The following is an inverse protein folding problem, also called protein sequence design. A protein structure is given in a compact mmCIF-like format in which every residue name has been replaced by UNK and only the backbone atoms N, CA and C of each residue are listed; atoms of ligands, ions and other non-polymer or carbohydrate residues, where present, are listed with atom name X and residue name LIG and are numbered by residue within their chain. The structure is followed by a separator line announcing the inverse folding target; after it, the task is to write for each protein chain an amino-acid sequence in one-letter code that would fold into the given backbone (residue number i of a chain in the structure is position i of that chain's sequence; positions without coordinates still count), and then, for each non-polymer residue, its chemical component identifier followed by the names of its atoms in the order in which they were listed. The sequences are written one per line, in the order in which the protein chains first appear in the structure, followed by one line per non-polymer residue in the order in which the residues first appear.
data_IF_714925994022
#
_entry.id   IF_714925994022
#
_cell.length_a   1.000
_cell.length_b   1.000
_cell.length_c   1.000
_cell.angle_alpha   90.00
_cell.angle_beta   90.00
_cell.angle_gamma   90.00
#
_symmetry.space_group_name_H-M   'P 1'
#
loop_
_entity.id
_entity.type
_entity.pdbx_description
1 polymer ?
#
# COMPACT_ATOMS: atom_id res chain seq x y z
N UNK A 1 -1.74 3.08 18.11
CA UNK A 1 -0.09 3.23 17.85
C UNK A 1 0.76 2.78 16.45
N UNK A 2 0.54 1.56 16.34
CA UNK A 2 1.56 0.78 15.27
C UNK A 2 1.21 1.34 14.38
N UNK A 3 -0.30 1.42 13.76
CA UNK A 3 -0.90 1.47 12.87
C UNK A 3 -0.37 2.96 11.83
N UNK A 4 -0.50 4.06 12.83
CA UNK A 4 -0.22 5.14 12.79
C UNK A 4 1.30 5.99 12.41
N UNK A 5 2.30 4.91 13.28
CA UNK A 5 3.48 5.21 12.42
C UNK A 5 4.10 4.25 11.00
N UNK A 6 3.46 3.05 10.91
CA UNK A 6 3.76 2.71 10.03
C UNK A 6 2.71 3.70 8.80
N UNK A 7 1.51 4.11 8.72
CA UNK A 7 0.87 5.32 8.10
C UNK A 7 1.34 6.46 7.74
N UNK A 8 2.33 6.94 8.86
CA UNK A 8 3.31 8.45 9.10
C UNK A 8 4.75 7.77 7.82
N UNK A 9 5.10 6.63 7.95
CA UNK A 9 5.96 6.29 7.09
C UNK A 9 5.84 6.06 5.40
N UNK A 10 4.99 5.20 5.69
CA UNK A 10 3.96 5.31 4.29
C UNK A 10 3.89 6.99 3.52
N UNK A 11 3.46 7.73 4.10
CA UNK A 11 3.11 8.98 4.11
C UNK A 11 4.51 10.28 3.30
N UNK A 12 5.32 9.63 4.37
CA UNK A 12 6.77 10.25 4.58
C UNK A 12 7.79 9.69 2.95
N UNK A 13 7.34 8.12 3.33
CA UNK A 13 7.54 7.87 1.35
C UNK A 13 7.10 8.20 0.11
N UNK A 14 5.94 8.31 0.64
CA UNK A 14 5.13 9.49 -0.56
C UNK A 14 5.55 10.88 -1.15
N UNK A 15 6.01 11.51 0.46
CA UNK A 15 6.44 12.90 -0.34
C UNK A 15 8.03 12.78 -0.53
N UNK A 16 9.17 11.82 -0.75
CA UNK A 16 10.27 11.62 -1.25
C UNK A 16 9.95 10.85 -2.29
N UNK A 17 9.12 10.16 -2.58
CA UNK A 17 8.72 9.50 -3.92
C UNK A 17 8.14 10.75 -4.92
N UNK A 18 7.37 11.77 -4.69
CA UNK A 18 6.55 13.25 -5.07
C UNK A 18 8.18 13.72 -5.72
N UNK A 19 9.46 13.87 -4.94
CA UNK A 19 10.65 14.51 -5.35
C UNK A 19 11.06 14.19 -7.09
N UNK A 20 11.24 12.45 -6.40
CA UNK A 20 11.44 11.61 -7.66
C UNK A 20 10.47 11.66 -9.10
N UNK A 21 9.27 11.77 -8.45
CA UNK A 21 8.56 12.17 -9.77
C UNK A 21 8.45 13.14 -10.38
N UNK A 22 8.92 14.35 -10.01
CA UNK A 22 8.87 15.57 -10.10
C UNK A 22 10.15 15.69 -11.00
N UNK A 23 11.45 15.34 -10.37
CA UNK A 23 12.75 15.30 -10.74
C UNK A 23 12.53 14.21 -12.31
N UNK A 24 11.55 13.05 -12.68
CA UNK A 24 11.36 12.93 -13.88
C UNK A 24 10.61 13.46 -14.94
N UNK A 25 9.55 14.07 -14.34
CA UNK A 25 8.90 15.14 -15.11
C UNK A 25 9.90 15.98 -15.39
N UNK A 26 10.37 16.85 -14.90
CA UNK A 26 11.58 17.56 -15.34
C UNK A 26 12.61 17.54 -16.27
N UNK A 27 12.81 16.54 -16.70
CA UNK A 27 14.02 15.57 -17.08
C UNK A 27 13.45 14.96 -18.18
N UNK A 28 12.56 14.76 -18.46
CA UNK A 28 12.14 13.80 -19.84
C UNK A 28 11.80 14.34 -21.00
N UNK A 29 11.94 13.95 -21.96
CA UNK A 29 11.40 14.69 -23.49
C UNK A 29 9.89 14.58 -23.19
N UNK A 30 9.63 13.98 -22.61
CA UNK A 30 7.63 13.75 -22.62
C UNK A 30 6.87 14.20 -21.48
N UNK A 31 8.06 14.79 -20.58
CA UNK A 31 7.42 15.75 -19.52
C UNK A 31 6.70 15.05 -18.63
N UNK A 32 6.73 13.69 -18.67
CA UNK A 32 6.00 12.46 -17.44
C UNK A 32 7.53 11.78 -16.78
N UNK A 33 7.30 11.27 -15.31
CA UNK A 33 7.98 9.94 -15.01
C UNK A 33 7.59 8.97 -15.66
N UNK A 34 8.60 7.82 -15.24
CA UNK A 34 8.43 6.85 -15.35
C UNK A 34 7.16 6.28 -14.45
N UNK A 35 6.17 5.56 -15.24
CA UNK A 35 4.76 5.11 -14.90
C UNK A 35 5.00 4.39 -13.50
N UNK A 36 5.73 3.56 -13.00
CA UNK A 36 5.85 3.29 -11.91
C UNK A 36 6.10 4.29 -11.09
N UNK A 37 7.20 5.10 -11.50
CA UNK A 37 7.05 6.21 -9.99
C UNK A 37 6.23 6.97 -10.01
N UNK A 38 5.44 7.60 -10.92
CA UNK A 38 4.18 7.90 -10.70
C UNK A 38 2.92 7.20 -10.12
N UNK A 39 3.23 5.76 -10.64
CA UNK A 39 2.25 5.01 -9.26
C UNK A 39 2.47 4.79 -7.93
N UNK A 40 3.81 4.86 -7.92
CA UNK A 40 4.82 4.70 -5.86
C UNK A 40 4.45 5.59 -6.02
N UNK A 41 4.26 6.75 -6.20
CA UNK A 41 4.04 7.91 -5.52
C UNK A 41 2.10 8.60 -4.89
N UNK A 42 1.72 8.18 -6.06
CA UNK A 42 0.27 8.18 -6.04
C UNK A 42 -0.28 7.25 -4.91
N UNK A 43 0.03 5.69 -4.77
CA UNK A 43 -0.08 4.65 -4.13
C UNK A 43 0.47 4.74 -2.64
N UNK A 44 1.22 5.60 -2.59
CA UNK A 44 1.83 5.79 -1.43
C UNK A 44 1.19 7.21 -0.19
N UNK A 45 1.00 7.76 -1.09
CA UNK A 45 -0.28 9.11 -1.02
C UNK A 45 -1.66 8.48 -0.42
N UNK A 46 -1.99 7.64 -1.29
CA UNK A 46 -3.76 7.06 -0.85
C UNK A 46 -3.65 6.31 0.01
N UNK A 47 -2.44 5.26 0.16
CA UNK A 47 -2.19 4.45 0.87
C UNK A 47 -2.16 4.80 2.73
N UNK A 48 -1.52 5.79 2.67
CA UNK A 48 -1.15 6.72 3.80
C UNK A 48 -2.64 7.05 4.66
N UNK A 49 -3.77 7.99 3.45
CA UNK A 49 -4.66 7.52 4.28
C UNK A 49 -5.60 6.60 4.50
N UNK A 50 -5.87 5.46 3.52
CA UNK A 50 -6.15 4.08 3.67
C UNK A 50 -5.53 3.45 5.37
N UNK A 51 -4.17 3.89 5.63
CA UNK A 51 -3.67 3.61 6.45
C UNK A 51 -4.27 4.38 8.12
N UNK A 52 -4.25 5.33 7.79
CA UNK A 52 -5.51 6.38 8.68
C UNK A 52 -6.94 5.89 9.13
N UNK A 53 -7.49 4.97 8.02
CA UNK A 53 -8.33 4.18 7.55
C UNK A 53 -8.55 3.17 8.97
N UNK A 54 -7.39 2.47 8.76
CA UNK A 54 -7.22 1.18 9.36
C UNK A 54 -6.82 1.10 10.80
N UNK A 55 -6.42 2.82 11.38
CA UNK A 55 -5.69 2.71 12.53
C UNK A 55 -7.04 2.94 13.29
N UNK A 56 -8.03 3.97 12.53
CA UNK A 56 -9.28 3.97 13.18
C UNK A 56 -10.31 2.78 13.76
N UNK A 57 -10.22 2.02 12.88
CA UNK A 57 -10.60 0.53 12.85
C UNK A 57 -10.21 -0.40 13.79
N UNK A 58 -8.77 -0.12 14.02
CA UNK A 58 -8.19 -0.64 14.84
C UNK A 58 -8.92 -0.35 16.43
N UNK A 59 -8.69 1.08 16.46
CA UNK A 59 -9.06 1.48 18.16
C UNK A 59 -10.57 1.31 18.26
N UNK A 60 -11.48 1.40 16.91
CA UNK A 60 -12.79 1.31 17.42
C UNK A 60 -13.32 -0.25 17.71
N UNK A 61 -12.37 -1.36 17.31
CA UNK A 61 -12.98 -2.83 17.32
C UNK A 61 -13.00 -3.31 18.69
N UNK A 62 -13.90 -4.12 18.86
CA UNK A 62 -14.37 -4.78 19.46
C UNK A 62 -14.02 -6.21 19.98
N UNK A 63 -12.88 -6.58 18.86
CA UNK A 63 -11.84 -7.84 18.88
C UNK A 63 -10.80 -7.43 19.81
N UNK A 64 -10.37 -8.21 20.30
CA UNK A 64 -8.83 -8.69 20.95
C UNK A 64 -7.50 -7.93 20.34
N UNK A 65 -7.05 -6.88 21.38
CA UNK A 65 -6.65 -5.93 20.27
C UNK A 65 -4.84 -7.07 19.76
N UNK A 66 -4.50 -8.38 19.89
CA UNK A 66 -3.81 -8.53 18.89
C UNK A 66 -4.22 -9.04 17.61
N UNK A 67 -5.37 -9.31 17.51
CA UNK A 67 -6.37 -9.66 16.24
C UNK A 67 -6.50 -8.66 15.17
N UNK A 68 -6.68 -7.30 16.24
CA UNK A 68 -6.94 -6.18 15.65
C UNK A 68 -4.97 -5.40 15.43
N UNK A 69 -4.38 -5.77 15.58
CA UNK A 69 -2.74 -5.71 15.23
C UNK A 69 -2.33 -5.94 14.59
N UNK A 70 -2.48 -7.62 14.17
CA UNK A 70 -2.10 -8.50 13.04
C UNK A 70 -3.21 -8.05 11.91
N UNK A 71 -4.58 -8.33 11.73
CA UNK A 71 -5.11 -7.49 10.52
C UNK A 71 -4.82 -6.46 10.46
N UNK A 72 -4.72 -5.37 11.03
CA UNK A 72 -3.93 -3.86 10.65
C UNK A 72 -2.38 -4.21 10.11
N UNK A 73 -1.35 -4.96 10.24
CA UNK A 73 0.06 -5.20 9.93
C UNK A 73 -0.30 -5.84 8.66
N UNK A 74 -1.06 -6.79 8.53
CA UNK A 74 -1.00 -7.33 7.09
C UNK A 74 -1.65 -6.65 5.89
N UNK A 75 -2.79 -5.99 6.19
CA UNK A 75 -2.76 -4.64 4.87
C UNK A 75 -1.99 -3.77 4.59
N UNK A 76 -1.08 -2.82 6.32
CA UNK A 76 0.28 -2.08 5.64
C UNK A 76 1.01 -2.75 5.61
N UNK A 77 1.79 -3.98 5.80
CA UNK A 77 2.08 -4.59 4.98
C UNK A 77 2.72 -5.06 3.41
N UNK A 78 1.26 -5.41 2.99
CA UNK A 78 1.18 -5.26 1.52
C UNK A 78 0.58 -3.49 0.99
N UNK A 79 0.56 -2.73 1.65
CA UNK A 79 0.87 -1.67 0.86
C UNK A 79 1.94 -0.83 0.68
N UNK A 80 2.85 -1.46 1.84
CA UNK A 80 4.65 -0.86 1.71
C UNK A 80 5.00 -1.88 0.60
N UNK A 81 4.58 -3.22 0.84
CA UNK A 81 5.39 -4.06 0.01
C UNK A 81 4.94 -3.19 -1.56
N UNK A 82 3.94 -3.18 -2.27
CA UNK A 82 3.20 -2.33 -3.45
C UNK A 82 4.05 -1.09 -3.76
N UNK A 83 4.10 -0.44 -2.52
CA UNK A 83 4.70 1.07 -3.19
C UNK A 83 6.23 0.60 -3.32
N UNK A 84 7.31 -0.11 -2.59
CA UNK A 84 8.38 -1.01 -2.71
C UNK A 84 8.65 -1.43 -4.26
N UNK A 85 7.60 -1.93 -4.70
CA UNK A 85 7.77 -2.96 -5.96
C UNK A 85 7.68 -2.02 -6.91
N UNK A 86 6.81 -1.29 -7.10
CA UNK A 86 6.55 0.76 -7.74
C UNK A 86 7.36 0.98 -7.82
N UNK A 87 8.31 1.35 -6.81
CA UNK A 87 9.33 1.97 -6.58
C UNK A 87 10.59 1.61 -7.17
N UNK A 88 10.61 0.25 -7.28
CA UNK A 88 11.56 -0.71 -7.80
C UNK A 88 11.63 -0.95 -9.43
N UNK A 89 10.38 -1.10 -9.86
CA UNK A 89 10.27 -1.18 -11.27
C UNK A 89 10.49 0.52 -11.76
N UNK A 90 9.83 1.13 -11.04
CA UNK A 90 10.53 2.69 -11.64
C UNK A 90 12.32 3.20 -11.30
N UNK A 91 12.67 2.51 -10.51
CA UNK A 91 14.23 2.62 -10.80
C UNK A 91 14.98 1.77 -11.78
N UNK A 92 14.43 0.73 -11.95
CA UNK A 92 14.85 -0.43 -12.97
C UNK A 92 14.08 -0.01 -15.01
N UNK A 93 13.11 1.10 -14.67
CA UNK A 93 12.70 0.64 -15.63
C UNK A 93 12.42 -0.04 -16.54
N UNK A 94 12.32 -1.56 -16.00
CA UNK A 94 12.05 -2.78 -16.80
C UNK A 94 10.84 -3.23 -17.47
N UNK A 95 9.61 -2.48 -16.93
CA UNK A 95 8.28 -3.03 -17.32
C UNK A 95 7.62 -1.01 -17.56
N UNK A 96 6.55 -1.21 -18.09
CA UNK A 96 5.45 -0.46 -17.47
C UNK A 96 4.12 -0.81 -17.62
N UNK A 97 4.12 -2.32 -17.71
CA UNK A 97 3.08 -3.11 -17.09
C UNK A 97 3.31 -4.44 -16.62
N UNK A 98 4.19 -4.51 -15.42
CA UNK A 98 4.24 -6.01 -14.95
C UNK A 98 3.65 -7.35 -15.24
N UNK A 99 2.33 -7.11 -15.33
CA UNK A 99 1.13 -8.00 -16.01
C UNK A 99 0.81 -8.12 -17.17
N UNK A 100 1.72 -7.43 -17.99
CA UNK A 100 1.36 -7.89 -19.55
C UNK A 100 1.86 -9.16 -20.04
N UNK A 101 1.07 -9.92 -20.49
CA UNK A 101 1.47 -11.52 -21.24
C UNK A 101 1.40 -12.47 -20.11
N UNK A 102 2.36 -13.14 -20.31
CA UNK A 102 2.05 -14.38 -19.10
C UNK A 102 2.84 -14.11 -17.95
N UNK A 103 2.52 -14.01 -16.69
CA UNK A 103 2.86 -13.70 -15.31
C UNK A 103 3.30 -15.20 -14.60
N UNK A 104 4.51 -14.78 -14.09
CA UNK A 104 5.09 -15.84 -13.38
C UNK A 104 4.59 -16.41 -12.57
N UNK A 105 4.42 -18.07 -11.88
CA UNK A 105 3.47 -18.27 -10.42
C UNK A 105 4.10 -17.57 -9.36
N UNK A 106 5.28 -17.29 -9.30
CA UNK A 106 5.28 -15.89 -7.90
C UNK A 106 4.52 -14.79 -8.10
N UNK A 107 4.37 -14.08 -9.28
CA UNK A 107 3.30 -13.50 -9.29
C UNK A 107 1.83 -13.53 -9.26
N UNK A 108 1.56 -14.21 -8.94
CA UNK A 108 0.64 -14.85 -9.01
C UNK A 108 -0.05 -15.34 -7.71
N UNK A 109 0.60 -16.10 -7.13
CA UNK A 109 0.91 -16.12 -5.71
C UNK A 109 1.07 -14.89 -4.61
N UNK A 110 1.69 -14.37 -4.94
CA UNK A 110 1.65 -12.84 -4.48
C UNK A 110 0.61 -11.80 -4.43
N UNK A 111 -0.04 -11.71 -5.69
CA UNK A 111 -1.70 -11.14 -5.98
C UNK A 111 -2.48 -11.90 -5.59
N UNK A 112 -2.96 -12.94 -5.15
CA UNK A 112 -3.29 -13.58 -4.45
C UNK A 112 -3.91 -13.54 -2.42
N UNK A 113 -2.17 -13.49 -2.23
CA UNK A 113 -1.84 -13.10 -0.94
C UNK A 113 -2.46 -11.84 -0.54
N UNK A 114 -2.05 -10.70 -1.54
CA UNK A 114 -2.83 -9.17 -1.52
C UNK A 114 -4.09 -9.26 -1.29
N UNK A 115 -4.73 -10.01 -2.38
CA UNK A 115 -6.09 -9.66 -2.36
C UNK A 115 -6.92 -10.61 -0.92
N UNK A 116 -6.31 -11.95 -0.67
CA UNK A 116 -6.79 -12.26 0.37
C UNK A 116 -6.13 -11.19 2.15
N UNK A 117 -5.16 -11.09 1.83
CA UNK A 117 -4.93 -10.50 3.24
C UNK A 117 -5.03 -9.09 2.91
N UNK A 118 -5.87 -8.05 2.16
CA UNK A 118 -5.71 -6.65 1.97
C UNK A 118 -7.34 -6.57 2.22
N UNK A 119 -8.14 -7.69 1.60
CA UNK A 119 -9.81 -7.57 1.70
C UNK A 119 -9.95 -8.25 3.25
N UNK A 120 -9.50 -9.26 3.65
CA UNK A 120 -9.83 -10.55 4.81
C UNK A 120 -8.93 -9.26 6.00
N UNK A 121 -8.09 -8.79 6.12
CA UNK A 121 -7.45 -7.69 7.42
C UNK A 121 -8.35 -6.97 6.98
N UNK A 122 -9.22 -5.85 6.46
CA UNK A 122 -10.00 -5.29 6.54
C UNK A 122 -11.20 -5.40 6.92
N UNK A 123 -12.12 -6.68 6.72
CA UNK A 123 -13.15 -7.54 7.46
C UNK A 123 -13.13 -7.92 8.62
N UNK A 124 -12.25 -8.27 9.27
CA UNK A 124 -11.27 -8.49 10.63
C UNK A 124 -11.84 -7.08 11.65
N UNK A 125 -10.89 -6.10 10.75
CA UNK A 125 -11.20 -4.76 11.48
C UNK A 125 -12.80 -4.07 11.70
N UNK A 126 -13.32 -4.47 10.63
CA UNK A 126 -14.21 -3.62 10.14
C UNK A 126 -15.93 -4.52 10.94
N UNK A 127 -15.49 -5.80 11.12
CA UNK A 127 -16.90 -6.99 11.29
C UNK A 127 -16.31 -6.50 13.38
N UNK A 128 -15.58 -6.23 13.55
CA UNK A 128 -15.22 -5.79 15.45
C UNK A 128 -15.66 -4.66 15.27
N UNK A 129 -15.70 -3.58 14.78
CA UNK A 129 -16.21 -2.58 14.72
C UNK A 129 -17.77 -2.38 14.60
N UNK A 130 -18.37 -3.34 13.83
CA UNK A 130 -20.25 -3.59 13.95
C UNK A 130 -20.16 -4.23 15.19
N UNK A 131 -19.55 -5.12 15.30
CA UNK A 131 -19.93 -5.72 17.02
C UNK A 131 -20.00 -4.97 17.81
N UNK A 132 -18.66 -3.55 17.40
CA UNK A 132 -19.12 -2.93 18.85
C UNK A 132 -20.12 -1.82 18.96
N UNK A 133 -20.81 -1.89 17.73
CA UNK A 133 -22.19 -1.08 17.53
C UNK A 133 -23.44 -1.62 18.06
N UNK A 134 -23.61 -3.06 18.06
CA UNK A 134 -24.55 -3.53 19.37
C UNK A 134 -25.03 -3.61 20.82
#
# INVERSE_FOLDING_TARGET
MFALVATGLIFLSALVLGTWKYHGIRTSPEGAAHVYVDIAHRAALMYAFAGLLLAVFTELSAWPTAVNLVAAAIVLAFFAGAIATYAWHGFRRDTTNQFRGEIGVELRVTMIALVVGEIGGFLVLFSGFLWSLR
#
